data_IF_880786671442
#
_entry.id   IF_880786671442
#
_cell.length_a   1.000
_cell.length_b   1.000
_cell.length_c   1.000
_cell.angle_alpha   90.00
_cell.angle_beta   90.00
_cell.angle_gamma   90.00
#
_symmetry.space_group_name_H-M   'P 1'
#
loop_
_entity.id
_entity.type
_entity.pdbx_description
1 polymer ?
#
# COMPACT_ATOMS: atom_id res chain seq x y z
N UNK A 1 9.77 1.28 8.03
CA UNK A 1 8.68 1.98 7.43
C UNK A 1 8.87 3.55 7.50
N UNK A 2 8.68 4.10 6.48
CA UNK A 2 8.49 5.72 6.30
C UNK A 2 7.52 5.81 5.92
N UNK A 3 7.03 7.35 6.37
CA UNK A 3 5.58 7.75 5.63
C UNK A 3 5.69 8.81 4.97
N UNK A 4 4.87 9.36 3.77
CA UNK A 4 5.41 10.22 3.06
C UNK A 4 3.92 11.16 2.92
N UNK A 5 4.16 12.12 2.67
CA UNK A 5 2.96 13.44 2.75
C UNK A 5 3.10 14.41 1.86
N UNK A 6 1.99 15.39 1.80
CA UNK A 6 2.45 16.32 1.04
C UNK A 6 1.69 17.60 1.64
N UNK A 7 2.81 18.55 2.17
CA UNK A 7 2.06 19.68 3.48
C UNK A 7 0.92 20.02 2.61
N UNK A 8 0.42 20.65 3.37
CA UNK A 8 -1.02 21.33 2.52
C UNK A 8 -0.96 22.62 2.35
N UNK A 9 -0.22 23.35 2.86
CA UNK A 9 0.33 24.84 3.08
C UNK A 9 1.34 25.14 1.76
N UNK A 10 2.13 24.42 1.34
CA UNK A 10 3.21 24.95 0.69
C UNK A 10 3.80 23.82 -0.23
N UNK A 11 2.26 22.53 -0.61
CA UNK A 11 2.75 21.77 -1.68
C UNK A 11 4.19 20.36 -1.45
N UNK A 12 5.02 20.76 -0.47
CA UNK A 12 6.16 20.20 0.31
C UNK A 12 5.55 18.66 0.35
N UNK A 13 6.75 17.82 -0.18
CA UNK A 13 6.50 16.57 0.08
C UNK A 13 7.55 16.25 1.28
N UNK A 14 6.91 15.91 2.71
CA UNK A 14 7.96 15.49 3.57
C UNK A 14 7.76 14.35 3.62
N UNK A 15 8.79 13.61 4.23
CA UNK A 15 9.18 12.14 4.83
C UNK A 15 9.44 12.02 5.75
N UNK A 16 8.98 11.04 6.88
CA UNK A 16 9.58 10.72 7.95
C UNK A 16 10.01 9.43 7.86
N UNK A 17 11.05 8.52 8.87
CA UNK A 17 11.26 7.38 9.09
C UNK A 17 10.40 7.36 10.54
N UNK A 18 9.81 6.67 10.51
CA UNK A 18 8.92 5.71 11.59
C UNK A 18 9.31 4.10 12.45
N UNK A 19 9.89 3.47 11.89
CA UNK A 19 10.19 3.09 12.85
C UNK A 19 11.02 1.41 11.48
N UNK A 20 12.26 1.26 11.67
CA UNK A 20 13.03 0.02 11.54
C UNK A 20 12.78 -0.97 12.61
N UNK A 21 11.62 -1.81 12.63
CA UNK A 21 11.36 -2.64 13.76
C UNK A 21 11.88 -4.09 13.08
N UNK A 22 12.76 -5.00 13.94
CA UNK A 22 13.03 -6.39 13.29
C UNK A 22 12.14 -7.23 14.23
N UNK A 23 11.69 -7.49 13.10
CA UNK A 23 10.56 -8.97 13.25
C UNK A 23 11.71 -10.11 13.93
N UNK A 24 11.46 -10.87 14.57
CA UNK A 24 12.42 -12.15 15.09
C UNK A 24 11.09 -13.38 14.96
N UNK A 25 11.48 -14.40 14.75
CA UNK A 25 10.88 -15.79 14.35
C UNK A 25 10.29 -15.69 12.91
N UNK A 26 8.96 -16.45 12.74
CA UNK A 26 8.11 -16.40 11.72
C UNK A 26 7.63 -15.00 11.25
N UNK A 27 8.08 -14.90 9.70
CA UNK A 27 7.24 -13.28 9.24
C UNK A 27 6.04 -13.83 8.25
N UNK A 28 5.27 -14.60 8.77
CA UNK A 28 3.90 -14.52 8.50
C UNK A 28 3.03 -12.89 8.26
N UNK A 29 2.36 -12.87 7.44
CA UNK A 29 1.62 -11.71 7.05
C UNK A 29 1.02 -11.23 8.21
N UNK A 30 -0.07 -12.11 8.82
CA UNK A 30 -0.40 -11.68 10.08
C UNK A 30 0.02 -10.77 11.03
N UNK A 31 1.50 -11.49 11.28
CA UNK A 31 2.68 -10.77 11.97
C UNK A 31 3.14 -9.34 11.48
N UNK A 32 3.27 -8.90 10.00
CA UNK A 32 3.51 -8.05 9.72
C UNK A 32 2.68 -7.32 10.13
N UNK A 33 1.38 -7.36 9.33
CA UNK A 33 0.10 -6.35 9.52
C UNK A 33 0.12 -6.11 10.99
N UNK A 34 -0.13 -6.83 12.37
CA UNK A 34 -0.07 -6.57 13.40
C UNK A 34 1.81 -5.77 13.79
N UNK A 35 1.95 -5.64 13.12
CA UNK A 35 3.62 -4.79 13.34
C UNK A 35 3.33 -3.42 12.43
N UNK A 36 2.85 -3.35 11.55
CA UNK A 36 2.64 -2.32 10.85
C UNK A 36 1.57 -1.32 11.99
N UNK A 37 0.61 -2.16 11.71
CA UNK A 37 -0.53 -1.48 12.43
C UNK A 37 0.12 -1.01 14.02
N UNK A 38 0.94 -1.50 15.07
CA UNK A 38 1.12 -0.59 16.03
C UNK A 38 2.28 0.33 15.84
N UNK A 39 2.80 0.37 14.48
CA UNK A 39 3.75 1.47 14.47
C UNK A 39 2.42 2.50 13.97
N UNK A 40 1.61 2.11 13.19
CA UNK A 40 0.66 3.26 12.59
C UNK A 40 -0.26 4.06 13.81
N UNK A 41 -0.43 3.71 14.70
CA UNK A 41 -1.26 3.28 16.32
C UNK A 41 -0.38 3.90 17.15
N UNK A 42 1.22 3.99 17.19
CA UNK A 42 2.08 4.16 18.33
C UNK A 42 2.95 5.96 17.51
N UNK A 43 2.37 6.10 15.94
CA UNK A 43 2.26 7.84 15.65
C UNK A 43 1.19 8.37 15.50
N UNK A 44 -0.08 7.41 15.80
CA UNK A 44 -1.57 7.96 15.88
C UNK A 44 -1.81 8.61 14.64
N UNK A 45 -1.43 7.68 13.63
CA UNK A 45 -1.59 7.75 11.43
C UNK A 45 -2.96 7.05 11.50
N UNK A 46 -2.98 5.76 11.94
CA UNK A 46 -3.84 4.53 11.92
C UNK A 46 -5.15 4.90 10.76
N UNK A 47 -5.82 5.73 11.53
CA UNK A 47 -6.39 6.89 10.65
C UNK A 47 -6.57 7.68 9.49
N UNK A 48 -5.47 7.79 8.93
CA UNK A 48 -4.74 8.95 7.86
C UNK A 48 -3.68 8.31 7.14
N UNK A 49 -3.85 6.64 6.80
CA UNK A 49 -2.76 6.26 6.35
C UNK A 49 -3.79 6.36 5.12
N UNK A 50 -3.40 6.53 4.23
CA UNK A 50 -4.36 6.68 2.62
C UNK A 50 -3.72 5.15 1.60
N UNK A 51 -3.14 5.44 1.99
CA UNK A 51 -1.91 4.04 0.79
C UNK A 51 -0.53 3.55 1.42
N UNK A 52 -0.17 2.46 1.23
CA UNK A 52 1.11 1.39 2.00
C UNK A 52 1.53 1.01 0.39
N UNK A 53 3.14 1.56 0.29
CA UNK A 53 4.22 0.61 -0.76
C UNK A 53 4.71 -0.16 0.21
N UNK A 54 4.59 -1.45 -0.49
CA UNK A 54 5.93 -2.32 0.06
C UNK A 54 6.49 -3.19 -1.79
N UNK A 55 7.36 -3.83 -1.27
CA UNK A 55 7.58 -4.90 -2.43
C UNK A 55 6.68 -5.72 -3.15
N UNK A 56 6.42 -6.75 -3.78
CA UNK A 56 5.65 -8.00 -4.41
C UNK A 56 6.28 -9.32 -3.64
N UNK A 57 6.22 -8.84 -2.38
CA UNK A 57 6.86 -10.31 -1.45
C UNK A 57 5.49 -10.49 -1.23
N UNK A 58 5.41 -11.82 -1.17
CA UNK A 58 4.13 -13.14 -1.28
C UNK A 58 3.90 -12.74 0.08
N UNK A 59 3.88 -12.50 1.59
CA UNK A 59 3.71 -12.10 2.91
C UNK A 59 2.67 -10.65 2.65
N UNK A 60 3.16 -9.81 1.86
CA UNK A 60 2.45 -8.56 2.08
C UNK A 60 1.45 -8.82 1.00
N UNK A 61 1.31 -9.49 -0.26
CA UNK A 61 0.31 -9.79 -0.60
C UNK A 61 -0.84 -10.28 -0.54
N UNK A 62 -0.06 -11.23 0.63
CA UNK A 62 -1.27 -11.83 1.59
C UNK A 62 -2.04 -10.72 2.73
N UNK A 63 -1.38 -9.76 3.08
CA UNK A 63 -1.92 -9.01 3.92
C UNK A 63 -2.47 -7.84 3.28
N UNK A 64 -2.30 -7.22 2.25
CA UNK A 64 -2.62 -6.15 1.60
C UNK A 64 -3.99 -7.56 0.03
N UNK A 65 -4.21 -8.80 0.55
CA UNK A 65 -5.10 -9.14 -0.49
C UNK A 65 -6.43 -8.21 -0.86
N UNK A 66 -7.19 -7.93 0.28
CA UNK A 66 -8.31 -6.98 -0.18
C UNK A 66 -8.30 -6.09 -0.55
N UNK A 67 -6.82 -5.34 -0.88
CA UNK A 67 -6.36 -4.42 -1.92
C UNK A 67 -5.52 -5.30 -3.38
N UNK A 68 -5.52 -6.31 -3.32
CA UNK A 68 -5.30 -6.96 -4.89
C UNK A 68 -6.56 -6.50 -5.32
N UNK A 69 -5.80 -6.72 -6.85
CA UNK A 69 -7.41 -6.28 -7.45
C UNK A 69 -8.00 -7.43 -8.19
N UNK A 70 -9.04 -7.98 -7.30
CA UNK A 70 -9.91 -9.24 -7.43
C UNK A 70 -9.48 -10.04 -9.24
N UNK A 71 -8.31 -10.45 -9.42
CA UNK A 71 -8.60 -11.32 -11.19
C UNK A 71 -9.71 -12.33 -10.37
N UNK A 72 -10.73 -12.46 -11.09
CA UNK A 72 -11.59 -13.36 -11.06
C UNK A 72 -11.28 -14.99 -10.73
N UNK A 73 -11.43 -15.28 -9.85
CA UNK A 73 -11.66 -17.04 -9.54
C UNK A 73 -11.15 -17.54 -10.65
N UNK A 74 -9.38 -18.37 -10.86
CA UNK A 74 -9.26 -19.57 -11.21
C UNK A 74 -8.56 -20.61 -10.09
N UNK A 75 -9.00 -21.25 -9.63
CA UNK A 75 -7.84 -21.74 -9.18
C UNK A 75 -6.91 -22.92 -9.47
N UNK A 76 -5.73 -22.34 -9.13
CA UNK A 76 -4.92 -23.17 -9.82
C UNK A 76 -3.57 -22.17 -9.50
N UNK A 77 -2.45 -23.16 -9.01
CA UNK A 77 -0.74 -22.77 -8.60
C UNK A 77 -0.46 -21.72 -9.47
N UNK A 78 -0.63 -20.36 -8.67
CA UNK A 78 -0.14 -19.23 -9.37
C UNK A 78 1.32 -18.96 -9.55
N UNK A 79 1.37 -19.46 -10.85
CA UNK A 79 2.71 -18.62 -12.04
C UNK A 79 2.93 -17.49 -11.85
N UNK A 80 4.33 -17.11 -11.72
CA UNK A 80 4.86 -15.48 -11.73
C UNK A 80 4.76 -14.67 -13.14
N UNK A 81 3.83 -14.25 -12.90
CA UNK A 81 3.83 -13.22 -14.23
C UNK A 81 2.61 -12.04 -14.27
N UNK A 82 2.73 -11.03 -13.09
CA UNK A 82 2.00 -10.23 -12.28
C UNK A 82 2.34 -8.81 -14.11
N UNK A 83 1.42 -9.01 -14.61
CA UNK A 83 1.48 -7.80 -16.04
C UNK A 83 0.96 -6.59 -14.97
N UNK A 84 1.74 -5.63 -14.95
CA UNK A 84 1.25 -4.25 -14.48
C UNK A 84 0.06 -3.87 -15.52
N UNK A 85 -0.78 -3.18 -15.29
CA UNK A 85 -1.80 -2.31 -16.20
C UNK A 85 -1.54 -1.10 -15.52
N UNK A 86 -1.31 -0.59 -17.06
CA UNK A 86 -0.81 1.09 -17.31
C UNK A 86 -1.71 1.28 -18.01
N UNK A 87 -2.12 2.41 -17.02
CA UNK A 87 -3.77 3.75 -17.54
C UNK A 87 -2.92 4.62 -17.89
N UNK A 88 -3.13 5.36 -18.54
CA UNK A 88 -2.90 6.67 -18.81
C UNK A 88 -3.39 7.66 -18.34
N UNK A 89 -2.82 8.53 -17.43
CA UNK A 89 -3.12 9.23 -16.33
C UNK A 89 -3.53 10.70 -17.51
N UNK A 90 -3.60 10.94 -18.58
CA UNK A 90 -4.44 11.93 -19.09
C UNK A 90 -6.14 11.56 -19.26
N UNK A 91 -6.12 10.08 -19.49
CA UNK A 91 -7.62 9.69 -19.76
C UNK A 91 -8.29 9.63 -18.72
N UNK A 92 -7.82 9.55 -17.19
CA UNK A 92 -8.58 9.93 -16.04
C UNK A 92 -8.89 11.62 -15.52
N UNK A 93 -7.84 11.76 -15.68
CA UNK A 93 -8.44 13.56 -15.70
C UNK A 93 -9.51 14.10 -16.21
N UNK A 94 -9.36 13.64 -17.86
CA UNK A 94 -10.41 13.65 -18.87
C UNK A 94 -11.82 13.63 -18.49
N UNK A 95 -11.81 12.28 -17.57
CA UNK A 95 -13.09 11.92 -16.91
C UNK A 95 -13.80 12.62 -16.45
N UNK A 96 -13.02 13.21 -15.33
CA UNK A 96 -13.95 14.08 -13.99
C UNK A 96 -13.26 15.31 -14.76
N UNK A 97 -13.13 16.14 -15.98
CA UNK A 97 -13.64 17.64 -16.18
C UNK A 97 -14.90 17.99 -16.80
N UNK A 98 -15.74 16.59 -16.62
CA UNK A 98 -17.18 16.37 -17.65
C UNK A 98 -18.65 16.94 -16.30
N UNK A 99 -18.56 18.07 -16.23
CA UNK A 99 -20.01 18.42 -15.62
C UNK A 99 -19.63 20.22 -15.67
N UNK A 100 -20.56 20.91 -16.54
CA UNK A 100 -20.80 22.11 -16.39
C UNK A 100 -21.71 22.89 -16.06
#
# INVERSE_FOLDING_TARGET
MTCHCIEENNLEKKSAALACARIRGRHTYNIIAAKIHDIHVAFSIENKVQSTVTDNGSNFVKDFQEFAQSEEDEGGDQDDNDTARFEDVSTILEREGGDK
#
